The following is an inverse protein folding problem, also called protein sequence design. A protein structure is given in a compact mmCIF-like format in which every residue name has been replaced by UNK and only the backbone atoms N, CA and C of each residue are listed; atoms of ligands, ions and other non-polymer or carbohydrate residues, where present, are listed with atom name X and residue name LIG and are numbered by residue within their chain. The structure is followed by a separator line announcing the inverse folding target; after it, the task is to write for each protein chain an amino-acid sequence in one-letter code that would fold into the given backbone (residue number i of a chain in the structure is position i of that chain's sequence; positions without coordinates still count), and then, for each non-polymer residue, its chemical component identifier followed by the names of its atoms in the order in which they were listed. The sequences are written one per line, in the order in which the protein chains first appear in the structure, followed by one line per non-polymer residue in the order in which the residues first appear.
data_IF_995299134869
#
_entry.id   IF_995299134869
#
_cell.length_a   1.000
_cell.length_b   1.000
_cell.length_c   1.000
_cell.angle_alpha   90.00
_cell.angle_beta   90.00
_cell.angle_gamma   90.00
#
_symmetry.space_group_name_H-M   'P 1'
#
loop_
_entity.id
_entity.type
_entity.pdbx_description
1 polymer ?
#
# COMPACT_ATOMS: atom_id res chain seq x y z
N UNK A 1 14.31 31.92 -9.51
CA UNK A 1 13.93 31.20 -8.14
C UNK A 1 14.59 29.74 -8.15
N UNK A 2 15.23 29.88 -7.18
CA UNK A 2 16.07 28.19 -7.18
C UNK A 2 15.51 27.00 -6.53
N UNK A 3 14.28 26.69 -6.63
CA UNK A 3 13.47 25.35 -6.34
C UNK A 3 12.09 25.67 -6.75
N UNK A 4 11.76 25.63 -7.85
CA UNK A 4 10.35 26.65 -8.48
C UNK A 4 9.25 25.19 -7.86
N UNK A 5 9.63 24.09 -7.78
CA UNK A 5 8.70 22.43 -7.37
C UNK A 5 8.36 22.89 -5.41
N UNK A 6 9.18 23.39 -4.79
CA UNK A 6 9.02 23.53 -3.41
C UNK A 6 7.82 24.65 -3.58
N UNK A 7 7.86 25.48 -4.10
CA UNK A 7 6.68 26.87 -3.82
C UNK A 7 5.79 26.33 -4.27
N UNK A 8 5.53 25.42 -5.59
CA UNK A 8 4.37 24.55 -5.59
C UNK A 8 3.98 24.03 -4.81
N UNK A 9 4.74 23.14 -4.16
CA UNK A 9 3.75 22.28 -3.28
C UNK A 9 3.91 23.05 -2.37
N UNK A 10 3.96 24.16 -1.62
CA UNK A 10 3.73 24.74 -0.23
C UNK A 10 2.51 25.72 -1.04
N UNK A 11 2.33 25.97 -2.71
CA UNK A 11 0.63 26.30 -2.72
C UNK A 11 0.00 25.27 -2.50
N UNK A 12 0.29 24.20 -3.07
CA UNK A 12 -0.49 23.08 -3.34
C UNK A 12 -1.08 22.64 -1.96
N UNK A 13 0.07 22.63 -0.86
CA UNK A 13 -0.72 22.54 0.37
C UNK A 13 -1.30 23.24 0.87
N UNK A 14 -0.72 24.44 0.82
CA UNK A 14 -2.37 25.27 1.31
C UNK A 14 -3.26 25.28 0.88
N UNK A 15 -3.81 25.35 -0.06
CA UNK A 15 -4.94 25.00 -1.24
C UNK A 15 -6.03 23.76 -0.65
N UNK A 16 -5.35 22.77 -0.73
CA UNK A 16 -5.39 20.91 -0.50
C UNK A 16 -6.16 21.77 1.56
N UNK A 17 -4.54 22.21 2.12
CA UNK A 17 -5.35 22.34 4.21
C UNK A 17 -6.37 23.32 3.79
N UNK A 18 -6.47 24.47 2.95
CA UNK A 18 -7.57 25.30 3.47
C UNK A 18 -9.10 24.58 3.05
N UNK A 19 -8.83 23.46 1.95
CA UNK A 19 -9.91 22.98 1.49
C UNK A 19 -10.69 21.83 2.13
N UNK A 20 -9.76 21.15 3.17
CA UNK A 20 -9.66 19.98 3.95
C UNK A 20 -10.55 20.72 5.38
N UNK A 21 -9.89 21.43 5.62
CA UNK A 21 -10.47 22.03 6.88
C UNK A 21 -11.65 23.06 6.47
N UNK A 22 -11.87 23.73 5.75
CA UNK A 22 -12.84 24.71 6.15
C UNK A 22 -14.10 24.23 4.44
N UNK A 23 -13.96 22.73 4.22
CA UNK A 23 -14.50 22.48 3.09
C UNK A 23 -15.03 21.10 3.53
N UNK A 24 -15.16 20.15 4.04
CA UNK A 24 -15.00 19.00 4.46
C UNK A 24 -15.62 17.99 3.43
N UNK A 25 -17.25 18.89 3.27
CA UNK A 25 -18.18 17.83 2.53
C UNK A 25 -18.07 17.48 1.34
N UNK A 26 -16.74 18.57 0.63
CA UNK A 26 -16.70 18.34 -1.28
C UNK A 26 -15.64 17.63 -1.68
N UNK A 27 -14.43 17.37 -1.14
CA UNK A 27 -13.49 16.52 -1.29
C UNK A 27 -13.52 15.12 -1.03
N UNK A 28 -14.67 15.19 0.05
CA UNK A 28 -14.57 13.41 0.59
C UNK A 28 -15.28 12.43 -0.45
N UNK A 29 -14.22 11.39 -1.47
CA UNK A 29 -14.53 10.64 -1.75
C UNK A 29 -15.07 9.73 -0.72
N UNK A 30 -16.18 10.43 0.02
CA UNK A 30 -17.11 9.71 0.65
C UNK A 30 -18.30 9.53 0.08
N UNK A 31 -18.55 7.71 0.31
CA UNK A 31 -19.83 7.47 -0.43
C UNK A 31 -20.74 7.27 1.16
N UNK A 32 -21.00 8.35 1.88
CA UNK A 32 -21.68 8.87 2.63
C UNK A 32 -23.22 8.01 2.46
N UNK A 33 -23.60 7.77 3.43
CA UNK A 33 -25.29 7.64 4.06
C UNK A 33 -26.33 7.89 2.95
N UNK A 34 -25.76 9.09 2.26
CA UNK A 34 -27.03 10.37 1.74
C UNK A 34 -26.84 9.46 0.33
N UNK A 35 -25.67 9.14 -0.39
CA UNK A 35 -25.26 8.78 -1.71
C UNK A 35 -26.16 6.89 -1.90
N UNK A 36 -26.14 6.38 -0.79
CA UNK A 36 -26.62 5.02 -0.96
C UNK A 36 -28.41 4.99 -0.97
N UNK A 37 -29.14 5.85 -2.18
CA UNK A 37 -30.40 6.04 -1.86
C UNK A 37 -31.13 4.74 -1.27
N UNK A 38 -32.10 5.04 -0.27
CA UNK A 38 -32.37 4.08 0.57
C UNK A 38 -31.79 2.64 1.07
N UNK A 39 -30.78 2.17 0.96
CA UNK A 39 -30.09 1.45 1.57
C UNK A 39 -29.74 1.29 2.96
N UNK A 40 -30.47 0.25 3.84
CA UNK A 40 -29.54 0.37 5.38
C UNK A 40 -28.15 -0.01 5.59
N UNK A 41 -27.81 0.04 6.42
CA UNK A 41 -26.77 -0.88 7.28
C UNK A 41 -27.35 -2.18 7.44
N UNK A 42 -26.91 -3.13 7.18
CA UNK A 42 -26.90 -5.01 7.19
C UNK A 42 -27.94 -5.52 5.90
N UNK A 43 -28.61 -4.52 5.08
CA UNK A 43 -29.01 -4.91 3.92
C UNK A 43 -28.67 -5.54 3.13
N UNK A 44 -29.25 -6.40 2.31
CA UNK A 44 -28.41 -7.42 1.45
C UNK A 44 -28.28 -6.46 -0.23
N UNK A 45 -26.79 -6.25 -0.39
CA UNK A 45 -26.51 -5.78 -1.95
C UNK A 45 -25.54 -6.56 -2.76
N UNK A 46 -26.09 -6.51 -3.67
CA UNK A 46 -25.48 -7.34 -5.18
C UNK A 46 -24.82 -5.98 -5.79
N UNK A 47 -23.20 -6.20 -5.77
CA UNK A 47 -22.20 -5.77 -6.72
C UNK A 47 -21.89 -6.30 -7.79
N UNK A 48 -21.54 -5.83 -9.31
CA UNK A 48 -21.74 -5.86 -10.28
C UNK A 48 -19.92 -5.59 -10.84
N UNK A 49 -18.90 -5.92 -10.83
CA UNK A 49 -18.28 -5.71 -10.65
C UNK A 49 -16.52 -6.17 -11.55
N UNK A 50 -15.47 -5.37 -11.65
CA UNK A 50 -14.14 -6.09 -12.05
C UNK A 50 -13.20 -6.39 -10.68
N UNK A 51 -12.77 -7.70 -10.41
CA UNK A 51 -11.79 -7.93 -9.59
C UNK A 51 -10.74 -7.42 -9.45
N UNK A 52 -10.35 -6.46 -8.50
CA UNK A 52 -9.03 -5.78 -8.70
C UNK A 52 -7.63 -6.45 -7.98
N UNK A 53 -8.41 -7.49 -6.84
CA UNK A 53 -7.30 -8.05 -5.71
C UNK A 53 -7.99 -8.65 -4.87
N UNK A 54 -7.33 -9.53 -3.94
CA UNK A 54 -7.94 -10.33 -2.89
C UNK A 54 -6.79 -10.40 -2.19
N UNK A 55 -6.95 -10.18 -0.65
CA UNK A 55 -5.98 -10.32 0.02
C UNK A 55 -6.21 -10.95 1.67
N UNK A 56 -5.68 -11.88 2.52
CA UNK A 56 -6.35 -12.47 2.93
C UNK A 56 -6.11 -11.57 4.57
N UNK A 57 -7.23 -11.07 5.44
CA UNK A 57 -7.03 -10.51 6.70
C UNK A 57 -7.36 -10.89 7.81
N UNK A 58 -6.83 -10.98 8.81
CA UNK A 58 -7.21 -11.69 10.28
C UNK A 58 -8.15 -10.46 11.01
N UNK A 59 -9.16 -11.09 11.35
CA UNK A 59 -10.13 -10.34 11.75
C UNK A 59 -9.88 -10.11 13.04
N UNK A 60 -11.04 -9.39 14.20
CA UNK A 60 -10.44 -9.29 15.50
C UNK A 60 -11.21 -10.34 16.04
N UNK A 61 -11.86 -11.53 15.60
CA UNK A 61 -11.81 -12.91 16.67
C UNK A 61 -10.48 -13.47 15.69
N UNK A 62 -9.24 -13.08 15.78
CA UNK A 62 -8.31 -14.09 15.08
C UNK A 62 -8.44 -14.81 14.08
N UNK A 63 -9.79 -14.86 13.03
CA UNK A 63 -9.86 -15.59 11.90
C UNK A 63 -9.23 -15.39 10.73
N UNK A 64 -9.30 -15.77 9.77
CA UNK A 64 -8.09 -15.19 8.60
C UNK A 64 -9.18 -15.39 7.17
N UNK A 65 -9.88 -14.17 7.15
CA UNK A 65 -10.90 -14.31 5.94
C UNK A 65 -10.22 -13.87 4.66
N UNK A 66 -10.34 -14.42 3.62
CA UNK A 66 -10.56 -13.77 2.19
C UNK A 66 -11.02 -12.26 1.67
N UNK A 67 -10.73 -11.58 1.61
CA UNK A 67 -11.09 -10.24 1.39
C UNK A 67 -10.80 -9.39 -0.43
N UNK A 68 -12.08 -9.65 -0.57
CA UNK A 68 -11.81 -9.40 -2.55
C UNK A 68 -12.33 -7.72 -2.49
N UNK A 69 -11.19 -6.84 -3.27
CA UNK A 69 -11.44 -5.67 -3.68
C UNK A 69 -12.36 -5.90 -5.15
N UNK A 70 -13.34 -5.27 -5.39
CA UNK A 70 -14.23 -5.39 -6.40
C UNK A 70 -14.20 -3.65 -6.65
N UNK A 71 -14.12 -3.42 -8.13
CA UNK A 71 -14.21 -2.10 -8.81
C UNK A 71 -15.81 -2.36 -9.19
N UNK A 72 -16.40 -1.57 -8.73
CA UNK A 72 -18.14 -1.66 -9.45
C UNK A 72 -17.99 -1.13 -11.02
N UNK A 73 -19.00 -1.81 -11.75
CA UNK A 73 -19.02 -1.37 -12.99
C UNK A 73 -19.97 0.10 -13.11
N UNK A 74 -19.33 1.12 -14.00
CA UNK A 74 -20.47 2.22 -14.15
C UNK A 74 -21.71 2.42 -14.69
N UNK A 75 -22.46 1.17 -14.90
CA UNK A 75 -23.83 0.82 -15.36
C UNK A 75 -24.71 0.14 -14.48
N UNK A 76 -24.25 0.38 -13.46
CA UNK A 76 -25.39 0.45 -12.07
C UNK A 76 -25.72 1.46 -11.39
N UNK A 77 -27.12 1.84 -12.29
CA UNK A 77 -27.82 3.51 -11.52
C UNK A 77 -27.15 3.74 -10.58
N UNK A 78 -26.75 2.95 -9.49
CA UNK A 78 -26.15 3.16 -7.85
C UNK A 78 -25.20 3.67 -7.68
N UNK A 79 -23.93 3.76 -8.76
CA UNK A 79 -23.04 4.24 -8.17
C UNK A 79 -22.40 5.62 -9.69
N UNK A 80 -22.87 6.57 -9.16
CA UNK A 80 -22.29 7.64 -9.97
C UNK A 80 -20.77 7.96 -9.16
N UNK A 81 -19.84 7.47 -9.76
CA UNK A 81 -18.84 7.55 -9.00
C UNK A 81 -17.12 6.50 -9.11
N UNK A 82 -16.92 6.73 -10.47
CA UNK A 82 -16.86 5.48 -11.23
C UNK A 82 -15.16 5.08 -11.09
N UNK A 83 -14.58 4.63 -9.95
CA UNK A 83 -12.99 4.93 -9.39
C UNK A 83 -13.27 4.05 -7.79
N UNK A 84 -14.16 3.93 -7.10
CA UNK A 84 -14.53 3.27 -5.83
C UNK A 84 -13.86 1.77 -5.88
N UNK A 85 -13.01 1.02 -4.49
CA UNK A 85 -13.27 -0.41 -4.48
C UNK A 85 -14.55 -0.63 -3.38
N UNK A 86 -15.08 -1.76 -3.91
CA UNK A 86 -15.82 -2.44 -2.20
C UNK A 86 -15.30 -3.16 -2.23
N UNK A 87 -14.92 -3.18 -0.88
CA UNK A 87 -14.86 -4.67 0.01
C UNK A 87 -15.24 -5.64 0.47
N UNK A 88 -15.01 -6.79 -0.16
CA UNK A 88 -15.97 -7.93 -0.39
C UNK A 88 -15.12 -8.82 0.54
N UNK A 89 -16.23 -8.72 1.90
CA UNK A 89 -15.26 -10.43 2.61
C UNK A 89 -16.28 -11.49 2.89
N UNK A 90 -15.26 -12.91 2.09
CA UNK A 90 -15.78 -14.00 1.53
C UNK A 90 -16.35 -14.59 2.87
N UNK A 91 -17.77 -15.45 2.72
CA UNK A 91 -17.99 -16.27 4.11
C UNK A 91 -16.75 -17.28 3.85
N UNK A 92 -16.30 -18.31 5.25
CA UNK A 92 -15.06 -18.94 4.84
C UNK A 92 -16.34 -20.36 4.08
N UNK A 93 -15.23 -20.99 3.23
CA UNK A 93 -15.19 -22.22 2.51
C UNK A 93 -16.77 -22.45 1.91
N UNK A 94 -16.88 -20.84 1.04
CA UNK A 94 -18.25 -20.97 0.32
C UNK A 94 -17.86 -20.63 -0.91
N UNK A 95 -16.62 -20.83 -1.30
CA UNK A 95 -16.78 -20.34 -2.64
C UNK A 95 -17.55 -21.43 -3.98
N UNK A 96 -18.27 -20.65 -4.88
CA UNK A 96 -19.04 -21.25 -5.85
C UNK A 96 -19.45 -22.31 -5.55
N UNK A 97 -20.89 -23.04 -4.51
CA UNK A 97 -21.60 -23.79 -4.64
C UNK A 97 -23.08 -23.73 -5.49
N UNK A 98 -23.12 -24.48 -6.20
CA UNK A 98 -24.86 -24.43 -6.81
C UNK A 98 -25.87 -24.07 -6.00
N UNK A 99 -26.08 -22.74 -6.31
CA UNK A 99 -27.40 -22.29 -5.83
C UNK A 99 -28.64 -22.45 -7.33
N UNK A 100 -29.17 -23.58 -6.95
CA UNK A 100 -30.26 -24.05 -7.97
C UNK A 100 -31.36 -22.69 -7.94
N UNK A 101 -31.40 -22.81 -9.10
CA UNK A 101 -32.74 -21.46 -9.03
C UNK A 101 -33.84 -21.72 -8.72
N UNK A 102 -34.52 -21.46 -7.16
CA UNK A 102 -35.45 -21.11 -7.02
C UNK A 102 -36.08 -19.77 -7.26
N UNK A 103 -36.80 -19.53 -8.33
CA UNK A 103 -37.48 -18.50 -8.41
C UNK A 103 -38.52 -17.95 -7.32
N UNK A 104 -38.16 -16.89 -7.24
CA UNK A 104 -39.16 -15.41 -7.09
C UNK A 104 -39.04 -14.05 -6.12
N UNK A 105 -38.66 -13.02 -6.99
CA UNK A 105 -39.03 -11.52 -6.19
C UNK A 105 -38.78 -10.46 -7.48
N UNK A 106 -39.61 -10.48 -8.21
CA UNK A 106 -40.22 -9.03 -9.18
C UNK A 106 -38.36 -8.15 -9.58
N UNK A 107 -38.01 -8.77 -10.27
CA UNK A 107 -37.55 -7.12 -11.25
C UNK A 107 -38.78 -6.73 -12.14
N UNK A 108 -39.07 -5.83 -11.79
CA UNK A 108 -39.73 -4.67 -12.66
C UNK A 108 -39.17 -3.75 -13.20
N UNK A 109 -38.93 -3.64 -14.45
CA UNK A 109 -38.72 -2.90 -15.68
C UNK A 109 -37.13 -1.87 -15.90
N UNK A 110 -37.36 -2.43 -17.04
CA UNK A 110 -35.82 -1.44 -17.72
C UNK A 110 -34.80 -2.42 -18.39
N UNK A 111 -35.08 -3.10 -19.65
CA UNK A 111 -34.03 -3.62 -20.81
C UNK A 111 -32.90 -3.62 -20.59
N UNK A 112 -32.54 -4.35 -20.35
CA UNK A 112 -30.70 -4.66 -21.00
C UNK A 112 -30.44 -6.06 -21.25
N UNK A 113 -30.09 -5.99 -22.73
CA UNK A 113 -29.94 -7.14 -23.67
C UNK A 113 -28.94 -8.37 -22.77
N UNK A 114 -29.32 -9.58 -23.15
CA UNK A 114 -28.91 -10.96 -22.58
C UNK A 114 -27.43 -11.39 -23.43
N UNK A 115 -26.40 -11.14 -22.44
CA UNK A 115 -25.31 -11.62 -21.99
C UNK A 115 -25.33 -12.82 -21.52
N UNK A 116 -25.13 -14.28 -22.01
CA UNK A 116 -25.42 -15.37 -21.32
C UNK A 116 -24.03 -15.50 -20.22
N UNK A 117 -24.07 -15.51 -19.14
CA UNK A 117 -23.19 -15.71 -18.57
C UNK A 117 -22.94 -17.10 -17.89
N UNK A 118 -22.56 -17.75 -18.76
CA UNK A 118 -21.78 -19.42 -18.41
C UNK A 118 -21.33 -19.34 -17.45
N UNK A 119 -21.97 -19.75 -16.26
CA UNK A 119 -21.50 -20.67 -15.54
C UNK A 119 -20.72 -21.99 -16.00
N UNK A 120 -19.53 -21.64 -15.95
CA UNK A 120 -18.44 -23.40 -16.01
C UNK A 120 -18.48 -24.15 -14.89
N UNK A 121 -19.27 -24.72 -14.64
CA UNK A 121 -19.28 -25.98 -13.99
C UNK A 121 -18.00 -26.71 -13.97
N UNK A 122 -17.53 -27.59 -13.33
CA UNK A 122 -16.54 -28.14 -13.17
C UNK A 122 -14.95 -27.56 -12.74
N UNK A 123 -14.64 -26.56 -11.78
CA UNK A 123 -13.44 -26.62 -11.01
C UNK A 123 -14.01 -26.18 -9.52
N UNK A 124 -13.43 -27.31 -8.66
CA UNK A 124 -13.20 -27.16 -7.12
C UNK A 124 -11.79 -26.27 -6.73
N UNK A 125 -12.26 -25.43 -5.61
CA UNK A 125 -11.44 -24.52 -4.95
C UNK A 125 -10.76 -23.10 -5.86
N UNK A 126 -10.81 -23.59 -7.03
CA UNK A 126 -9.75 -22.21 -8.04
C UNK A 126 -10.53 -20.34 -7.65
N UNK A 127 -9.98 -19.98 -6.84
CA UNK A 127 -10.27 -18.47 -6.64
C UNK A 127 -10.32 -17.93 -8.01
N UNK A 128 -11.61 -17.27 -7.95
CA UNK A 128 -11.82 -16.11 -9.30
C UNK A 128 -10.54 -15.98 -9.68
N UNK A 129 -10.28 -15.77 -11.05
CA UNK A 129 -8.86 -14.91 -11.56
C UNK A 129 -9.13 -13.21 -11.59
N UNK A 130 -7.76 -12.82 -11.01
CA UNK A 130 -7.86 -10.97 -10.90
C UNK A 130 -8.41 -10.82 -12.35
N UNK A 131 -9.14 -9.35 -12.26
CA UNK A 131 -9.44 -9.05 -13.46
C UNK A 131 -10.66 -9.34 -14.39
N UNK A 132 -11.31 -10.59 -13.95
CA UNK A 132 -12.29 -11.03 -14.30
C UNK A 132 -14.09 -9.84 -13.95
N UNK A 133 -14.51 -9.66 -14.27
CA UNK A 133 -16.29 -9.18 -14.21
C UNK A 133 -16.62 -10.06 -12.92
N UNK A 134 -16.93 -9.77 -11.86
CA UNK A 134 -17.78 -11.09 -10.74
C UNK A 134 -18.99 -10.09 -10.12
N UNK A 135 -19.97 -10.78 -10.21
CA UNK A 135 -21.59 -10.68 -9.62
C UNK A 135 -21.55 -11.15 -8.26
N UNK A 136 -21.37 -9.89 -7.01
CA UNK A 136 -21.32 -10.51 -5.50
C UNK A 136 -22.46 -10.09 -5.10
N UNK A 137 -23.16 -10.95 -3.96
CA UNK A 137 -23.94 -10.66 -2.72
C UNK A 137 -23.51 -10.88 -1.40
N UNK A 138 -23.69 -9.65 -0.32
CA UNK A 138 -23.70 -9.71 0.89
C UNK A 138 -23.95 -8.88 1.61
N UNK A 139 -24.02 -8.31 2.77
CA UNK A 139 -24.61 -7.79 3.98
C UNK A 139 -24.03 -6.48 3.79
N UNK A 140 -24.01 -5.10 3.43
CA UNK A 140 -23.95 -3.83 3.60
C UNK A 140 -22.95 -3.64 4.91
N UNK A 141 -22.08 -3.08 4.99
CA UNK A 141 -21.33 -2.49 6.08
C UNK A 141 -20.72 -1.39 5.68
N UNK A 142 -20.82 -0.45 6.48
CA UNK A 142 -20.12 1.56 6.08
C UNK A 142 -18.99 1.75 7.25
N UNK A 143 -18.43 1.89 7.08
CA UNK A 143 -17.33 2.36 7.91
C UNK A 143 -17.40 3.46 8.75
N UNK A 144 -17.66 3.26 10.04
CA UNK A 144 -17.54 3.65 10.98
C UNK A 144 -16.17 5.11 11.53
N UNK A 145 -16.79 6.11 11.68
CA UNK A 145 -15.84 7.38 12.28
C UNK A 145 -15.22 6.85 13.51
N UNK A 146 -14.56 7.37 14.39
CA UNK A 146 -13.89 7.33 15.44
C UNK A 146 -15.49 7.65 16.64
N UNK A 147 -15.53 6.90 17.55
CA UNK A 147 -16.48 6.95 18.25
C UNK A 147 -15.78 7.99 19.73
N UNK A 148 -14.58 7.48 20.13
CA UNK A 148 -13.78 7.74 20.97
C UNK A 148 -13.07 8.71 21.14
N UNK A 149 -12.38 9.54 21.50
CA UNK A 149 -10.41 10.44 21.31
C UNK A 149 -9.37 9.58 21.32
N UNK A 150 -8.96 9.91 19.63
CA UNK A 150 -7.80 8.74 19.79
C UNK A 150 -7.78 7.56 19.47
N UNK A 151 -9.36 7.23 19.12
CA UNK A 151 -9.37 5.77 18.24
C UNK A 151 -9.53 5.40 16.80
N UNK A 152 -8.99 5.08 16.44
CA UNK A 152 -8.49 4.97 14.45
C UNK A 152 -9.94 4.75 13.78
N UNK A 153 -9.23 6.23 13.21
CA UNK A 153 -10.38 6.91 12.04
C UNK A 153 -10.31 5.66 10.50
N UNK A 154 -11.23 4.91 11.23
CA UNK A 154 -11.50 3.95 9.86
C UNK A 154 -12.10 4.27 8.74
N UNK A 155 -13.18 5.49 8.76
CA UNK A 155 -14.06 5.87 7.83
C UNK A 155 -12.40 6.57 6.53
N UNK A 156 -11.88 7.19 7.61
CA UNK A 156 -11.28 8.55 7.22
C UNK A 156 -9.95 7.82 6.44
N UNK A 157 -9.28 6.32 6.77
CA UNK A 157 -8.14 5.46 5.97
C UNK A 157 -9.03 4.80 5.18
N UNK A 158 -10.18 4.21 5.02
CA UNK A 158 -10.84 3.25 4.30
C UNK A 158 -10.86 4.99 3.08
N UNK A 159 -11.34 5.71 3.19
CA UNK A 159 -11.89 6.43 1.98
C UNK A 159 -10.57 7.08 1.03
N UNK A 160 -9.48 7.26 2.34
CA UNK A 160 -7.58 7.48 1.86
C UNK A 160 -7.65 6.64 0.67
N UNK A 161 -7.77 5.29 1.17
CA UNK A 161 -7.48 3.97 -0.18
C UNK A 161 -8.86 3.82 -1.29
N UNK A 162 -9.28 4.81 -0.76
CA UNK A 162 -10.69 4.81 -2.29
C UNK A 162 -11.29 3.73 -2.09
N UNK A 163 -11.82 3.46 -0.90
CA UNK A 163 -12.73 2.38 -0.77
C UNK A 163 -13.89 2.68 -0.14
N UNK A 164 -14.84 2.17 -0.70
CA UNK A 164 -16.19 2.90 -0.65
C UNK A 164 -17.23 2.27 1.09
N UNK A 165 -16.92 0.79 0.84
CA UNK A 165 -18.19 0.27 1.91
C UNK A 165 -17.51 -1.41 1.42
N UNK A 166 -17.90 -1.72 2.65
CA UNK A 166 -17.75 -3.19 3.15
C UNK A 166 -18.71 -4.31 2.85
N UNK A 167 -19.06 -4.97 2.30
CA UNK A 167 -19.58 -6.57 1.95
C UNK A 167 -19.47 -7.21 2.87
N UNK A 168 -19.89 -8.01 4.31
CA UNK A 168 -19.98 -8.79 5.06
C UNK A 168 -21.00 -10.59 4.36
N UNK A 169 -20.16 -11.68 4.28
CA UNK A 169 -20.81 -12.83 4.25
C UNK A 169 -21.36 -12.77 2.16
N UNK A 170 -20.25 -12.60 1.73
CA UNK A 170 -20.49 -12.59 0.69
C UNK A 170 -20.16 -13.62 -0.11
N UNK A 171 -21.30 -13.96 -1.35
CA UNK A 171 -21.32 -15.42 -2.23
C UNK A 171 -21.36 -14.30 -3.29
N UNK A 172 -20.08 -15.40 -4.23
CA UNK A 172 -20.25 -14.94 -5.61
C UNK A 172 -21.77 -15.61 -6.23
N UNK A 173 -22.10 -14.84 -6.68
CA UNK A 173 -23.53 -14.96 -7.76
C UNK A 173 -22.93 -15.70 -9.27
N UNK A 174 -21.97 -15.71 -10.07
CA UNK A 174 -21.38 -15.38 -11.21
C UNK A 174 -20.05 -14.73 -11.57
N UNK A 175 -19.50 -15.27 -12.74
CA UNK A 175 -18.17 -14.79 -13.07
C UNK A 175 -17.98 -15.07 -14.45
N UNK A 176 -17.52 -13.47 -15.27
CA UNK A 176 -17.27 -13.56 -16.65
C UNK A 176 -16.48 -12.32 -16.82
N UNK A 177 -15.75 -12.53 -18.11
CA UNK A 177 -14.90 -12.07 -18.98
C UNK A 177 -13.42 -12.30 -19.16
N UNK A 178 -12.41 -11.69 -19.33
CA UNK A 178 -10.98 -11.74 -19.95
C UNK A 178 -10.51 -11.62 -18.63
N UNK A 179 -9.25 -12.34 -18.18
CA UNK A 179 -8.47 -11.95 -16.63
C UNK A 179 -7.30 -10.69 -17.05
N UNK A 180 -7.02 -9.74 -16.33
CA UNK A 180 -6.10 -8.82 -16.76
C UNK A 180 -4.23 -10.19 -16.56
N UNK A 181 -4.06 -9.85 -17.81
CA UNK A 181 -3.15 -10.65 -17.87
C UNK A 181 -1.81 -10.70 -16.60
N UNK A 182 -1.31 -8.86 -16.70
CA UNK A 182 -0.70 -8.44 -15.44
C UNK A 182 -0.71 -8.94 -14.12
N UNK A 183 -2.27 -8.24 -13.89
CA UNK A 183 -2.53 -8.69 -12.43
C UNK A 183 -2.81 -10.11 -12.13
N UNK A 184 -3.28 -11.08 -13.15
CA UNK A 184 -3.31 -12.45 -12.75
C UNK A 184 -2.02 -12.73 -12.35
N UNK A 185 -0.71 -12.33 -13.01
CA UNK A 185 0.86 -12.87 -12.97
C UNK A 185 1.37 -12.36 -11.30
N UNK A 186 1.31 -10.90 -11.36
CA UNK A 186 1.63 -10.34 -10.42
C UNK A 186 0.82 -11.20 -8.89
N UNK A 187 -0.50 -11.26 -8.91
CA UNK A 187 -1.28 -11.88 -7.73
C UNK A 187 -0.61 -13.50 -7.87
N UNK A 188 -0.57 -14.48 -8.24
CA UNK A 188 0.01 -15.70 -8.46
C UNK A 188 1.43 -15.43 -8.00
N UNK A 189 2.36 -14.64 -8.55
CA UNK A 189 3.58 -14.30 -8.41
C UNK A 189 3.52 -14.27 -6.88
N UNK A 190 2.60 -13.34 -5.74
CA UNK A 190 2.68 -12.92 -4.88
C UNK A 190 2.54 -14.33 -3.56
N UNK A 191 1.38 -14.85 -4.36
CA UNK A 191 0.87 -16.19 -3.77
C UNK A 191 2.06 -16.85 -3.53
N UNK A 192 2.62 -17.50 -4.54
CA UNK A 192 4.05 -18.23 -4.81
C UNK A 192 4.58 -17.93 -3.61
N UNK A 193 5.04 -16.49 -3.84
CA UNK A 193 6.24 -15.95 -2.28
C UNK A 193 5.32 -16.28 -1.22
N UNK A 194 4.06 -16.04 -1.02
CA UNK A 194 3.99 -16.13 0.62
C UNK A 194 3.76 -17.78 0.42
N UNK A 195 3.52 -18.95 -0.41
CA UNK A 195 3.59 -20.23 -0.21
C UNK A 195 5.41 -20.60 -0.15
N UNK A 196 6.36 -19.82 -0.54
CA UNK A 196 7.45 -20.39 -0.43
C UNK A 196 7.64 -19.88 1.11
N UNK A 197 7.39 -18.54 1.71
CA UNK A 197 7.88 -18.27 2.84
C UNK A 197 7.13 -18.72 3.96
N UNK A 198 6.09 -19.33 3.77
CA UNK A 198 5.50 -20.67 4.65
C UNK A 198 5.65 -21.89 4.82
N UNK A 199 6.76 -21.87 4.14
CA UNK A 199 7.26 -23.47 4.06
C UNK A 199 8.67 -23.21 4.48
N UNK A 200 9.22 -22.27 4.32
CA UNK A 200 10.65 -22.01 4.98
C UNK A 200 10.57 -21.91 6.07
N UNK A 201 9.70 -20.65 6.86
CA UNK A 201 9.90 -19.97 8.21
C UNK A 201 8.39 -20.78 9.18
N UNK A 202 8.98 -20.89 10.32
CA UNK A 202 8.01 -20.51 11.48
C UNK A 202 6.92 -19.81 11.15
N UNK A 203 5.43 -20.27 11.74
CA UNK A 203 4.18 -19.12 11.79
C UNK A 203 4.76 -17.88 11.94
N UNK A 204 5.30 -17.51 12.85
CA UNK A 204 5.92 -16.21 13.53
C UNK A 204 6.74 -15.39 12.75
N UNK A 205 7.65 -16.31 12.26
CA UNK A 205 9.06 -15.42 11.50
C UNK A 205 8.68 -15.50 9.79
N UNK A 206 7.88 -16.21 9.70
CA UNK A 206 6.99 -16.24 8.20
C UNK A 206 5.99 -15.06 8.11
N UNK A 207 4.90 -14.65 9.16
CA UNK A 207 4.21 -13.28 9.40
C UNK A 207 5.04 -11.88 8.81
N UNK A 208 6.13 -12.48 10.02
CA UNK A 208 7.30 -11.08 9.61
C UNK A 208 7.80 -10.84 8.52
N UNK A 209 8.27 -11.62 7.56
CA UNK A 209 9.25 -12.08 6.52
C UNK A 209 7.91 -11.67 5.42
N UNK A 210 6.80 -12.04 5.33
CA UNK A 210 5.62 -12.08 4.63
C UNK A 210 5.30 -10.16 4.46
N UNK A 211 4.69 -9.58 5.77
CA UNK A 211 4.53 -8.34 6.55
C UNK A 211 5.74 -7.42 5.73
N UNK A 212 7.42 -7.64 5.73
CA UNK A 212 8.29 -6.91 5.44
C UNK A 212 8.55 -7.28 3.68
N UNK A 213 8.26 -8.32 3.39
CA UNK A 213 8.59 -8.60 1.79
C UNK A 213 7.19 -8.28 0.63
N UNK A 214 5.83 -8.48 1.18
CA UNK A 214 4.90 -8.73 0.50
C UNK A 214 3.85 -7.96 1.07
N UNK A 215 4.41 -7.27 1.80
CA UNK A 215 3.41 -6.22 2.91
C UNK A 215 2.08 -6.54 3.56
N UNK A 216 2.09 -8.00 3.64
CA UNK A 216 0.83 -8.86 4.34
C UNK A 216 0.73 -8.92 5.54
N UNK A 217 0.28 -8.10 6.71
CA UNK A 217 0.38 -8.14 8.01
C UNK A 217 -0.52 -8.65 8.78
N UNK A 218 -1.28 -9.48 7.78
CA UNK A 218 -2.60 -10.20 8.33
C UNK A 218 -1.76 -11.52 9.02
N UNK A 219 -1.21 -11.63 8.91
CA UNK A 219 -0.48 -13.38 9.62
C UNK A 219 0.67 -12.85 10.73
N UNK A 220 0.31 -11.87 10.93
CA UNK A 220 1.61 -10.95 12.16
C UNK A 220 0.59 -11.55 13.62
N UNK A 221 0.91 -11.69 14.86
CA UNK A 221 0.51 -12.18 15.91
C UNK A 221 0.08 -9.96 16.72
N UNK A 222 -0.88 -9.65 17.10
CA UNK A 222 -1.20 -9.12 17.52
C UNK A 222 0.30 -8.50 18.86
N UNK A 223 0.49 -9.15 19.89
CA UNK A 223 1.79 -8.68 20.79
C UNK A 223 2.40 -8.49 19.80
N UNK A 224 3.34 -8.96 18.79
CA UNK A 224 4.12 -9.03 18.24
C UNK A 224 4.18 -7.48 17.67
N UNK A 225 2.88 -6.98 16.67
CA UNK A 225 2.70 -5.49 16.50
C UNK A 225 3.13 -4.71 17.54
N UNK A 226 2.38 -5.01 18.88
CA UNK A 226 2.66 -4.01 20.07
C UNK A 226 3.85 -3.76 20.27
N UNK A 227 4.48 -4.99 20.62
CA UNK A 227 5.98 -4.88 21.05
C UNK A 227 6.78 -3.57 20.00
N UNK A 228 6.45 -4.05 18.18
CA UNK A 228 7.42 -3.49 17.41
C UNK A 228 6.78 -1.93 17.75
N UNK A 229 5.38 -1.24 18.14
CA UNK A 229 4.67 0.01 17.94
C UNK A 229 5.24 0.59 19.78
N UNK A 230 5.67 -0.40 21.05
CA UNK A 230 6.08 -0.05 22.21
C UNK A 230 7.32 0.71 21.85
N UNK A 231 8.08 0.35 20.65
CA UNK A 231 9.68 0.22 20.32
C UNK A 231 9.43 1.45 19.21
N UNK A 232 8.60 1.80 18.53
CA UNK A 232 8.62 3.15 17.57
C UNK A 232 9.34 2.39 16.10
N UNK A 233 9.49 1.07 16.37
CA UNK A 233 10.22 0.43 15.32
C UNK A 233 8.09 -0.18 13.93
N UNK A 234 7.76 -0.36 14.19
CA UNK A 234 6.29 -0.50 13.65
C UNK A 234 6.42 -0.17 12.12
N UNK A 235 7.20 1.40 11.74
CA UNK A 235 6.91 1.64 10.26
C UNK A 235 7.89 0.99 9.34
N UNK A 236 9.14 0.00 9.67
CA UNK A 236 9.73 -0.86 9.30
C UNK A 236 8.91 -2.81 8.98
N UNK A 237 7.67 -2.63 9.69
CA UNK A 237 7.33 -3.65 8.96
C UNK A 237 5.84 -3.48 7.73
N UNK A 238 6.20 -1.98 7.90
CA UNK A 238 5.67 -1.43 6.38
C UNK A 238 6.20 -1.36 5.08
N UNK A 239 6.44 -1.85 4.35
CA UNK A 239 6.91 -1.87 2.60
C UNK A 239 7.27 -0.19 2.99
N UNK A 240 8.34 -0.16 3.23
CA UNK A 240 8.95 1.39 3.08
C UNK A 240 9.52 1.21 2.20
N UNK A 241 9.59 3.07 1.44
CA UNK A 241 10.06 3.63 0.60
C UNK A 241 11.48 2.76 0.05
N UNK A 242 12.45 2.87 1.39
CA UNK A 242 13.83 1.86 1.21
C UNK A 242 13.76 0.86 0.84
N UNK A 243 12.84 -0.27 0.96
CA UNK A 243 13.03 -1.92 0.54
C UNK A 243 12.66 -1.27 -0.72
N UNK A 244 11.79 -0.65 -1.59
CA UNK A 244 11.57 -0.54 -3.20
C UNK A 244 12.78 -0.12 -3.85
N UNK A 245 13.27 1.17 -3.13
CA UNK A 245 14.51 2.12 -3.76
C UNK A 245 15.89 1.07 -3.64
N UNK A 246 15.59 0.01 -2.84
CA UNK A 246 16.64 -0.80 -3.05
C UNK A 246 16.88 -2.10 -3.49
N UNK A 247 15.76 -2.51 -4.07
CA UNK A 247 15.26 -3.31 -5.05
C UNK A 247 15.45 -2.79 -6.60
N UNK A 248 14.95 -1.37 -6.47
CA UNK A 248 15.44 -0.72 -7.92
C UNK A 248 17.03 -0.59 -8.21
N UNK A 249 17.50 0.30 -7.23
CA UNK A 249 18.73 0.28 -7.19
C UNK A 249 19.93 -0.88 -7.38
N UNK A 250 19.45 -2.51 -7.23
CA UNK A 250 20.26 -3.40 -7.02
C UNK A 250 19.81 -3.62 -8.67
N UNK A 251 18.79 -3.47 -8.82
CA UNK A 251 18.39 -3.87 -10.03
C UNK A 251 18.85 -3.17 -11.49
N UNK A 252 18.79 -1.83 -11.64
CA UNK A 252 19.27 -0.84 -12.32
C UNK A 252 21.31 -0.81 -11.95
N UNK A 253 21.78 -1.31 -10.83
CA UNK A 253 23.26 -1.66 -11.51
C UNK A 253 23.47 -2.86 -11.89
N UNK A 254 23.06 -3.80 -11.26
CA UNK A 254 23.30 -5.25 -11.97
C UNK A 254 23.10 -4.91 -13.61
N UNK A 255 22.01 -4.82 -14.07
CA UNK A 255 21.69 -4.23 -15.74
C UNK A 255 23.38 -3.35 -16.23
N UNK A 256 23.06 -2.37 -15.27
CA UNK A 256 24.49 -1.53 -15.48
C UNK A 256 25.86 -2.31 -15.80
N UNK A 257 25.99 -3.59 -15.32
CA UNK A 257 27.14 -4.50 -15.85
C UNK A 257 27.12 -4.83 -16.69
N UNK A 258 26.20 -4.78 -17.23
CA UNK A 258 25.74 -5.91 -19.08
C UNK A 258 26.14 -4.68 -19.97
N UNK A 259 25.94 -5.26 -21.29
CA UNK A 259 26.18 -4.30 -22.21
C UNK A 259 24.99 -3.44 -22.91
N UNK A 260 24.01 -3.28 -21.96
CA UNK A 260 22.55 -2.77 -22.07
C UNK A 260 23.27 -1.59 -22.30
N UNK A 261 22.51 -0.50 -23.00
CA UNK A 261 22.21 1.20 -22.48
C UNK A 261 21.97 1.66 -21.46
N UNK A 262 22.44 2.45 -21.06
CA UNK A 262 21.89 3.03 -19.98
C UNK A 262 20.23 3.65 -19.31
N UNK A 263 19.73 4.21 -20.63
CA UNK A 263 18.00 4.36 -20.18
C UNK A 263 17.23 3.62 -20.26
N UNK A 264 17.54 2.11 -21.26
CA UNK A 264 17.23 0.11 -20.98
C UNK A 264 17.09 0.33 -19.66
N UNK A 265 18.83 -0.23 -18.85
CA UNK A 265 19.12 -0.10 -17.45
C UNK A 265 17.95 0.68 -16.53
N UNK A 266 17.70 1.85 -16.72
CA UNK A 266 17.15 2.84 -15.79
C UNK A 266 15.15 2.61 -15.60
N UNK A 267 14.96 2.19 -17.37
CA UNK A 267 13.79 1.56 -17.81
C UNK A 267 12.79 0.54 -17.05
N UNK A 268 13.74 -0.45 -17.39
CA UNK A 268 13.63 -1.65 -16.86
C UNK A 268 13.47 -1.92 -15.47
N UNK A 269 14.30 -0.99 -14.18
CA UNK A 269 14.89 -0.88 -13.13
C UNK A 269 13.38 -0.33 -12.80
N UNK A 270 13.12 0.75 -12.79
CA UNK A 270 11.77 1.31 -12.74
C UNK A 270 10.40 0.62 -13.06
N UNK A 271 10.53 -0.19 -14.50
CA UNK A 271 9.38 -0.86 -14.77
C UNK A 271 9.44 -2.32 -13.18
N UNK A 272 10.62 -2.87 -12.94
CA UNK A 272 10.08 -3.63 -11.75
C UNK A 272 10.00 -3.16 -10.55
N UNK A 273 10.25 -1.49 -10.16
CA UNK A 273 9.58 -1.57 -8.79
C UNK A 273 8.28 -1.02 -9.29
N UNK A 274 7.63 -0.12 -9.92
CA UNK A 274 6.26 -0.44 -10.49
C UNK A 274 5.81 -1.56 -10.64
N UNK A 275 5.80 -2.65 -11.02
CA UNK A 275 5.46 -3.90 -11.06
C UNK A 275 5.12 -4.37 -9.26
N UNK A 276 6.48 -4.23 -8.79
CA UNK A 276 6.55 -4.73 -6.91
C UNK A 276 5.76 -3.94 -6.11
N UNK A 277 5.54 -2.54 -6.57
CA UNK A 277 4.82 -1.53 -5.90
C UNK A 277 3.61 -2.08 -6.59
N UNK A 278 2.78 -2.61 -7.33
CA UNK A 278 1.59 -2.68 -7.37
C UNK A 278 1.62 -4.33 -6.98
N UNK A 279 2.29 -4.95 -7.07
CA UNK A 279 2.04 -6.43 -5.92
C UNK A 279 1.93 -5.99 -4.82
N UNK A 280 2.69 -5.18 -3.98
CA UNK A 280 2.41 -4.62 -2.61
C UNK A 280 1.31 -3.52 -2.58
N UNK A 281 0.46 -3.32 -3.47
CA UNK A 281 -0.87 -2.50 -2.94
C UNK A 281 -0.37 -1.19 -3.44
N UNK A 282 0.77 -0.41 -3.85
CA UNK A 282 0.91 0.92 -4.61
C UNK A 282 0.88 1.91 -3.32
N UNK A 283 1.27 1.61 -1.77
CA UNK A 283 1.20 2.86 -0.86
C UNK A 283 1.86 4.12 -1.42
N UNK A 284 1.52 5.11 -0.32
CA UNK A 284 1.80 6.40 -0.55
C UNK A 284 3.53 6.49 -0.52
N UNK A 285 4.47 5.54 0.14
CA UNK A 285 5.77 5.51 0.36
C UNK A 285 6.36 4.69 -0.78
N UNK A 286 5.43 3.65 -1.26
CA UNK A 286 5.56 3.08 -2.94
C UNK A 286 5.75 3.99 -4.40
N UNK A 287 5.02 4.81 -4.19
CA UNK A 287 4.54 5.77 -5.29
C UNK A 287 5.60 6.99 -4.77
N UNK A 288 5.83 7.72 -4.25
CA UNK A 288 6.84 8.79 -3.85
C UNK A 288 8.53 7.95 -4.20
N UNK A 289 8.59 6.69 -3.85
CA UNK A 289 10.40 5.59 -3.86
C UNK A 289 10.46 5.54 -5.53
N UNK A 290 9.39 5.34 -6.45
CA UNK A 290 8.94 5.24 -7.44
C UNK A 290 9.68 6.47 -8.27
N UNK A 291 9.02 7.77 -8.03
CA UNK A 291 8.85 8.74 -8.40
C UNK A 291 9.80 9.89 -8.50
N UNK A 292 10.58 9.21 -6.87
CA UNK A 292 12.02 10.17 -6.45
C UNK A 292 13.08 9.00 -7.56
N UNK A 293 12.72 8.10 -7.55
CA UNK A 293 13.92 7.07 -8.36
C UNK A 293 13.90 7.30 -10.03
N UNK A 294 12.83 7.60 -10.38
CA UNK A 294 12.86 8.35 -11.76
C UNK A 294 12.97 9.35 -12.24
N UNK A 295 12.84 10.22 -11.39
CA UNK A 295 14.06 11.78 -11.09
C UNK A 295 15.50 11.70 -10.68
N UNK A 296 16.25 10.46 -10.26
CA UNK A 296 17.30 9.96 -10.08
C UNK A 296 18.15 9.71 -11.36
N UNK A 297 17.05 9.01 -12.35
CA UNK A 297 17.58 8.81 -13.45
C UNK A 297 17.38 9.67 -14.37
N UNK A 298 16.59 10.01 -14.84
CA UNK A 298 16.21 11.24 -15.63
C UNK A 298 16.92 12.25 -15.56
N UNK A 299 17.41 12.87 -14.93
CA UNK A 299 18.04 14.09 -13.99
C UNK A 299 20.02 14.14 -15.22
N UNK A 300 20.30 13.21 -15.13
CA UNK A 300 21.90 12.72 -15.95
C UNK A 300 21.07 13.13 -17.73
N UNK A 301 20.18 12.79 -18.18
CA UNK A 301 19.45 13.13 -19.39
C UNK A 301 18.95 14.55 -19.60
N UNK A 302 18.54 15.14 -18.92
CA UNK A 302 17.97 16.56 -19.05
C UNK A 302 19.23 17.46 -18.10
N UNK A 303 20.38 16.84 -18.17
CA UNK A 303 21.76 17.80 -17.69
C UNK A 303 21.30 18.70 -16.91
N UNK A 304 20.60 18.03 -15.88
CA UNK A 304 20.27 18.48 -14.33
C UNK A 304 20.98 18.14 -13.34
N UNK A 305 21.32 18.32 -12.09
CA UNK A 305 21.51 17.58 -11.05
C UNK A 305 20.13 17.04 -10.37
N UNK A 306 20.19 16.19 -9.54
CA UNK A 306 19.57 15.18 -9.12
C UNK A 306 19.06 16.27 -7.19
N UNK A 307 17.63 16.75 -7.24
CA UNK A 307 17.60 17.47 -6.18
C UNK A 307 16.45 16.70 -4.99
N UNK A 308 17.07 16.53 -3.93
CA UNK A 308 16.06 15.90 -3.39
C UNK A 308 14.73 15.94 -3.10
N UNK A 309 14.59 17.59 -2.74
CA UNK A 309 13.47 18.23 -2.78
C UNK A 309 12.48 18.65 -3.22
N UNK A 310 13.30 18.82 -4.78
CA UNK A 310 12.33 18.71 -5.66
C UNK A 310 11.68 17.66 -6.13
N UNK A 311 12.55 16.50 -5.88
CA UNK A 311 11.89 14.99 -6.21
C UNK A 311 10.59 15.03 -5.25
N UNK A 312 11.25 14.98 -3.96
CA UNK A 312 10.29 14.99 -2.67
C UNK A 312 8.68 15.59 -3.03
N UNK A 313 8.99 17.08 -3.83
CA UNK A 313 8.15 18.21 -3.91
C UNK A 313 6.96 17.76 -5.25
N UNK A 314 7.61 17.34 -6.05
CA UNK A 314 6.96 16.49 -7.29
C UNK A 314 5.92 15.06 -6.88
N UNK A 315 6.51 14.33 -6.34
CA UNK A 315 5.88 13.09 -5.16
C UNK A 315 4.90 13.60 -4.79
N UNK A 316 4.80 14.51 -3.94
CA UNK A 316 3.47 15.20 -2.98
C UNK A 316 2.57 15.26 -3.58
N UNK A 317 2.87 16.69 -4.56
CA UNK A 317 2.08 17.24 -5.64
C UNK A 317 1.57 15.96 -6.31
N UNK A 318 1.57 14.82 -6.72
CA UNK A 318 1.28 13.86 -7.71
C UNK A 318 0.76 13.11 -6.90
N UNK A 319 1.01 12.49 -5.93
CA UNK A 319 -0.04 11.75 -4.74
C UNK A 319 -1.49 12.37 -4.61
N UNK A 320 -0.91 14.00 -3.95
CA UNK A 320 -1.97 14.75 -3.57
C UNK A 320 -2.92 15.21 -4.78
N UNK A 321 -3.14 15.45 -5.78
CA UNK A 321 -3.79 15.46 -6.84
C UNK A 321 -4.12 14.05 -7.31
N UNK A 322 -4.09 13.04 -7.12
CA UNK A 322 -4.73 11.69 -7.40
C UNK A 322 -5.53 11.59 -6.19
N UNK A 323 -4.94 12.29 -4.65
CA UNK A 323 -5.75 11.74 -3.56
C UNK A 323 -5.95 12.87 -2.64
N UNK A 324 -6.21 13.76 -2.08
CA UNK A 324 -5.99 15.06 -1.49
C UNK A 324 -6.17 14.86 -0.20
N UNK A 325 -6.86 13.52 0.44
CA UNK A 325 -7.02 12.68 1.88
C UNK A 325 -5.47 11.78 2.29
N UNK A 326 -4.35 12.01 1.35
CA UNK A 326 -3.28 11.24 1.62
C UNK A 326 -2.50 12.31 2.84
N UNK A 327 -3.00 13.47 2.93
CA UNK A 327 -2.52 14.44 4.33
C UNK A 327 -3.31 14.16 5.33
N UNK A 328 -3.76 13.75 5.56
CA UNK A 328 -4.55 12.84 6.90
C UNK A 328 -4.40 11.36 7.24
N UNK A 329 -3.12 11.07 6.15
CA UNK A 329 -2.85 9.62 6.56
C UNK A 329 -1.65 9.51 6.68
N UNK A 330 -1.06 8.66 8.08
CA UNK A 330 -0.17 8.70 8.90
C UNK A 330 1.25 8.27 7.96
N UNK A 331 0.85 7.34 7.12
CA UNK A 331 1.94 6.52 6.04
C UNK A 331 2.27 7.39 4.99
N UNK A 332 1.33 8.32 4.74
CA UNK A 332 2.62 9.56 3.87
C UNK A 332 3.07 10.38 4.34
N UNK A 333 2.18 10.87 5.88
CA UNK A 333 3.17 12.04 6.67
C UNK A 333 4.54 11.30 7.39
N UNK A 334 4.64 10.13 7.87
CA UNK A 334 6.36 9.45 8.28
C UNK A 334 6.62 9.44 7.14
N UNK A 335 6.49 9.05 5.66
CA UNK A 335 7.47 8.91 4.93
C UNK A 335 7.67 10.57 4.18
N UNK A 336 6.81 11.49 4.31
CA UNK A 336 7.60 12.76 3.73
C UNK A 336 8.34 14.04 4.73
N UNK A 337 7.68 13.16 6.09
CA UNK A 337 8.57 13.83 7.12
C UNK A 337 10.31 13.25 7.55
N UNK A 338 10.25 11.99 6.90
CA UNK A 338 11.02 11.41 7.35
C UNK A 338 12.48 12.20 6.26
N UNK A 339 11.93 12.17 4.96
CA UNK A 339 13.30 12.58 4.12
C UNK A 339 13.46 14.10 4.29
N UNK A 340 12.20 14.63 4.81
CA UNK A 340 12.46 16.30 5.16
C UNK A 340 12.89 16.17 6.11
N UNK A 341 13.46 15.55 7.28
CA UNK A 341 14.25 15.55 8.53
C UNK A 341 15.27 15.09 8.20
N UNK A 342 15.93 14.35 6.82
CA UNK A 342 17.35 13.84 6.77
C UNK A 342 17.51 14.70 5.84
N UNK A 343 16.44 15.75 5.20
CA UNK A 343 17.72 17.28 4.51
C UNK A 343 17.18 18.23 5.56
N UNK A 344 16.48 18.78 6.23
CA UNK A 344 16.35 20.01 6.97
C UNK A 344 17.06 19.89 8.34
N UNK A 345 16.61 18.79 8.84
CA UNK A 345 17.20 18.75 10.66
C UNK A 345 18.77 17.76 10.73
N UNK A 346 19.15 17.28 9.90
CA UNK A 346 20.47 16.25 9.82
C UNK A 346 21.48 17.66 9.41
N UNK A 347 21.25 18.38 8.35
CA UNK A 347 22.25 19.39 8.65
C UNK A 347 22.36 20.30 9.51
N UNK A 348 21.54 20.58 10.30
CA UNK A 348 21.15 21.33 11.70
C UNK A 348 22.11 20.94 12.82
N UNK A 349 21.76 19.40 12.87
CA UNK A 349 22.36 18.12 13.71
C UNK A 349 23.87 18.15 13.57
N UNK A 350 24.65 18.67 12.60
CA UNK A 350 25.97 18.64 11.79
C UNK A 350 26.46 20.32 12.93
N UNK A 351 26.32 20.84 12.89
CA UNK A 351 26.61 21.76 13.84
C UNK A 351 28.22 21.77 14.39
N UNK A 352 29.61 22.18 13.22
CA UNK A 352 30.62 22.28 13.26
C UNK A 352 31.18 20.99 13.77
N UNK A 353 32.59 20.37 13.16
CA UNK A 353 33.89 20.03 12.61
C UNK A 353 34.66 21.28 11.60
N UNK A 354 34.96 22.19 12.54
CA UNK A 354 36.39 22.70 11.38
C UNK A 354 37.40 22.04 12.30
N UNK A 355 37.54 20.74 12.30
CA UNK A 355 38.53 20.31 13.05
C UNK A 355 39.31 18.72 11.66
N UNK A 356 40.40 19.12 11.43
CA UNK A 356 40.99 17.63 10.13
C UNK A 356 41.27 16.78 10.93
N UNK A 357 40.59 16.08 11.63
CA UNK A 357 41.05 14.57 12.44
C UNK A 357 40.42 13.64 11.42
N UNK A 358 40.86 13.40 10.91
CA UNK A 358 40.15 11.82 10.01
C UNK A 358 40.10 10.45 11.06
N UNK A 359 38.54 10.66 11.18
CA UNK A 359 37.97 10.05 12.22
C UNK A 359 38.07 8.36 11.05
N UNK A 360 38.29 7.21 12.08
CA UNK A 360 37.90 5.66 11.09
C UNK A 360 36.78 5.99 10.85
N UNK A 361 37.13 4.97 9.84
CA UNK A 361 35.91 4.85 8.37
C UNK A 361 34.38 4.79 9.16
N UNK A 362 34.62 3.68 10.25
CA UNK A 362 33.44 2.90 10.68
C UNK A 362 32.68 3.88 12.15
N UNK A 363 33.48 4.52 12.37
CA UNK A 363 33.21 5.65 13.87
C UNK A 363 32.55 6.84 13.50
N UNK A 364 33.24 7.32 11.48
CA UNK A 364 32.54 8.46 11.33
C UNK A 364 30.86 8.01 10.37
N UNK A 365 30.66 6.54 10.00
CA UNK A 365 30.00 5.78 9.54
C UNK A 365 28.27 5.51 10.36
N UNK A 366 29.13 5.37 12.19
CA UNK A 366 28.13 5.50 12.92
C UNK A 366 27.09 6.50 13.70
N UNK A 367 28.66 7.45 13.37
CA UNK A 367 28.27 8.80 13.70
C UNK A 367 27.25 9.43 12.93
N UNK A 368 27.26 8.77 11.37
CA UNK A 368 26.34 9.74 10.00
C UNK A 368 25.16 8.97 10.40
N UNK A 369 24.88 7.59 10.76
CA UNK A 369 23.47 6.68 11.25
C UNK A 369 23.20 7.45 12.40
N UNK A 370 23.89 7.61 13.29
CA UNK A 370 22.73 8.54 14.38
C UNK A 370 22.07 9.40 14.08
N UNK A 371 22.75 10.58 13.25
CA UNK A 371 22.69 11.70 13.28
C UNK A 371 21.05 11.85 11.98
N UNK A 372 21.86 10.49 11.11
CA UNK A 372 20.11 10.40 10.57
C UNK A 372 18.82 10.20 11.30
N UNK A 373 18.99 8.95 12.04
CA UNK A 373 18.45 8.38 12.69
C UNK A 373 17.10 9.69 13.90
N UNK A 374 18.35 10.42 14.43
CA UNK A 374 17.68 11.47 15.43
C UNK A 374 16.92 12.41 14.35
N UNK A 375 17.51 12.97 13.18
CA UNK A 375 17.00 14.00 12.23
C UNK A 375 15.44 13.16 12.50
N UNK A 376 16.01 12.14 11.60
CA UNK A 376 14.07 11.35 11.11
C UNK A 376 13.47 11.62 12.56
N UNK A 377 13.94 10.80 13.52
CA UNK A 377 13.15 11.07 15.08
C UNK A 377 12.40 12.55 15.23
N UNK A 378 12.77 12.86 15.14
CA UNK A 378 12.57 14.35 15.44
C UNK A 378 11.54 15.17 14.65
N UNK A 379 11.66 14.74 13.22
CA UNK A 379 10.95 15.07 12.06
C UNK A 379 9.56 14.43 12.39
N UNK A 380 9.62 13.20 12.55
CA UNK A 380 8.84 12.22 12.36
C UNK A 380 7.70 12.37 13.97
N UNK A 381 8.13 12.96 15.21
CA UNK A 381 7.80 12.95 16.22
C UNK A 381 6.70 13.86 16.61
N UNK A 382 6.13 14.69 15.40
CA UNK A 382 4.95 15.59 15.84
C UNK A 382 3.60 14.39 15.86
N UNK A 383 3.87 13.67 14.08
CA UNK A 383 3.22 12.99 13.51
C UNK A 383 2.85 11.39 14.50
N UNK A 384 3.71 11.02 15.24
CA UNK A 384 3.67 10.33 15.77
C UNK A 384 2.71 10.38 17.25
N UNK A 385 3.13 11.60 18.01
CA UNK A 385 2.41 12.44 18.74
C UNK A 385 1.21 11.90 18.59
N UNK A 386 0.99 13.23 17.05
CA UNK A 386 -0.64 12.63 17.02
C UNK A 386 -1.78 11.76 16.72
N UNK A 387 -0.92 10.68 16.18
CA UNK A 387 -1.47 9.37 15.81
C UNK A 387 -1.16 8.46 16.56
N UNK A 388 -0.23 8.28 17.41
CA UNK A 388 -0.25 6.93 18.58
C UNK A 388 0.37 7.49 19.61
N UNK A 389 0.13 8.74 20.47
CA UNK A 389 -0.01 8.91 21.84
C UNK A 389 1.23 8.48 22.54
N UNK A 390 2.36 8.32 21.85
CA UNK A 390 3.34 7.95 22.59
C UNK A 390 4.90 8.09 21.91
N UNK A 391 5.64 8.12 22.86
CA UNK A 391 6.93 9.28 22.09
C UNK A 391 8.32 7.64 22.85
N UNK A 392 8.48 6.66 21.47
CA UNK A 392 9.82 5.73 21.98
C UNK A 392 10.89 6.64 21.75
N UNK A 393 11.43 6.55 23.10
CA UNK A 393 12.79 7.10 23.61
C UNK A 393 13.89 6.23 22.98
N UNK A 394 13.70 4.58 22.77
CA UNK A 394 14.35 4.17 22.44
C UNK A 394 14.71 3.72 20.80
N UNK A 395 13.89 4.65 20.08
CA UNK A 395 13.63 4.61 19.02
C UNK A 395 15.36 4.98 18.12
N UNK A 396 15.37 5.37 18.65
CA UNK A 396 16.81 6.28 17.85
C UNK A 396 18.25 5.54 17.66
N UNK A 397 18.18 4.67 19.29
CA UNK A 397 19.47 3.59 19.48
C UNK A 397 18.82 2.48 18.55
N UNK A 398 17.56 2.05 18.62
CA UNK A 398 17.17 0.51 18.14
C UNK A 398 17.39 0.38 15.90
N UNK A 399 17.10 1.91 16.06
CA UNK A 399 16.94 2.52 14.70
C UNK A 399 17.70 2.15 13.77
N UNK A 400 19.13 2.53 14.50
CA UNK A 400 20.98 2.27 13.95
C UNK A 400 21.20 0.91 13.97
N UNK A 401 20.38 -0.17 14.98
CA UNK A 401 20.46 -1.56 14.62
C UNK A 401 19.97 -2.01 13.40
N UNK A 402 18.34 -1.38 13.57
CA UNK A 402 17.52 -2.42 12.92
C UNK A 402 17.67 -2.07 11.10
N UNK A 403 18.25 -0.75 11.13
CA UNK A 403 17.84 -0.32 9.50
C UNK A 403 19.12 -0.91 8.72
N UNK A 404 19.95 -1.35 9.23
CA UNK A 404 20.84 -2.45 8.47
C UNK A 404 20.63 -3.23 8.83
N UNK A 405 20.27 -4.06 9.26
CA UNK A 405 19.65 -5.40 9.67
C UNK A 405 18.58 -5.59 9.01
N UNK A 406 17.56 -4.94 8.29
CA UNK A 406 16.46 -4.67 7.56
C UNK A 406 17.04 -5.29 6.45
N UNK A 407 17.95 -4.21 5.83
CA UNK A 407 18.52 -4.36 4.64
C UNK A 407 19.04 -5.67 4.28
N UNK A 408 19.63 -6.70 5.34
CA UNK A 408 20.55 -8.05 5.00
C UNK A 408 18.94 -8.94 5.32
N UNK A 409 18.18 -8.37 5.90
CA UNK A 409 16.87 -9.15 6.43
C UNK A 409 15.72 -9.26 4.37
N UNK A 410 15.90 -8.22 3.63
CA UNK A 410 15.45 -7.79 2.58
C UNK A 410 16.28 -8.82 1.63
N UNK A 411 17.46 -8.75 1.84
CA UNK A 411 18.40 -9.50 0.33
C UNK A 411 18.20 -11.18 0.91
N UNK A 412 18.00 -11.51 2.10
CA UNK A 412 18.08 -12.75 2.32
C UNK A 412 16.78 -13.67 2.18
N UNK A 413 15.82 -12.54 2.54
CA UNK A 413 14.54 -13.28 2.17
C UNK A 413 14.06 -12.80 0.50
N UNK A 414 14.18 -12.48 0.08
CA UNK A 414 14.56 -12.25 -1.59
C UNK A 414 15.29 -13.41 -2.15
N UNK A 415 16.48 -14.14 -1.47
CA UNK A 415 17.23 -14.94 -1.69
C UNK A 415 16.56 -16.35 -1.82
N UNK A 416 16.03 -16.70 -0.34
CA UNK A 416 14.91 -17.54 0.11
C UNK A 416 13.74 -17.77 -1.06
N UNK A 417 13.30 -16.88 -1.31
CA UNK A 417 12.24 -16.38 -2.35
C UNK A 417 12.45 -17.55 -3.80
N UNK A 418 13.71 -16.98 -4.20
CA UNK A 418 14.72 -17.07 -5.56
C UNK A 418 14.64 -18.54 -5.16
N UNK A 419 15.54 -18.85 -4.71
CA UNK A 419 15.76 -20.27 -4.35
C UNK A 419 14.50 -21.44 -4.00
N UNK A 420 13.91 -20.92 -2.98
CA UNK A 420 12.48 -21.88 -2.85
C UNK A 420 11.80 -22.15 -3.87
N UNK A 421 11.49 -20.88 -4.98
CA UNK A 421 10.93 -21.43 -5.80
C UNK A 421 11.51 -21.83 -7.24
N UNK A 422 12.78 -22.12 -6.95
CA UNK A 422 13.51 -23.21 -7.83
C UNK A 422 13.19 -24.58 -7.26
N UNK A 423 13.60 -24.85 -6.20
CA UNK A 423 13.28 -26.16 -5.37
C UNK A 423 11.63 -26.56 -5.27
N UNK A 424 10.70 -25.90 -5.39
CA UNK A 424 9.26 -26.34 -5.85
C UNK A 424 9.03 -26.35 -7.34
N UNK A 425 10.23 -25.89 -8.23
CA UNK A 425 9.92 -26.59 -9.83
C UNK A 425 10.93 -27.81 -9.96
N UNK A 426 11.44 -28.39 -9.09
CA UNK A 426 12.18 -29.58 -9.30
C UNK A 426 11.41 -30.50 -8.47
#
# INVERSE_FOLDING_TARGET
MKRPLLVLLLAVLAVVWIRILFFPGTLFFSYTKEQMHGVAEGDFLTVVGELQGAERKRTFDDTVVDVWYVRPLASSRRHQGGTALVQCIMEDGKTCQEGGMQTEETCQEGGMQRGEMCLEEDREKESCPIGMIVKVRGKLRLFSGPTNPGEFDNRLYYSTMKIAYALKDCRILGASGRSAVIRKFLYHLRRRMDEVLTLCFSPEDGGIMKAVLLGEKSMMDSEIKDLYRRNGIIHVLAISGLHISLIGYLIYRLLCKTTLPLPLCSACAILVMVLYGLMCGMNASAVRAIIMFLCRCAAPRLHRSYDLLSALSLSAILLLLDQPLWLKNGGFLFSFFAVGGIYFVMPALSFQKKSGQQEGRVIGGIRKSFRSSLAVSLSTLPVLLSFFYTVPVYSVFLNLMIIPLMTLLLVGGLIVIFLGNFSLLL
#
